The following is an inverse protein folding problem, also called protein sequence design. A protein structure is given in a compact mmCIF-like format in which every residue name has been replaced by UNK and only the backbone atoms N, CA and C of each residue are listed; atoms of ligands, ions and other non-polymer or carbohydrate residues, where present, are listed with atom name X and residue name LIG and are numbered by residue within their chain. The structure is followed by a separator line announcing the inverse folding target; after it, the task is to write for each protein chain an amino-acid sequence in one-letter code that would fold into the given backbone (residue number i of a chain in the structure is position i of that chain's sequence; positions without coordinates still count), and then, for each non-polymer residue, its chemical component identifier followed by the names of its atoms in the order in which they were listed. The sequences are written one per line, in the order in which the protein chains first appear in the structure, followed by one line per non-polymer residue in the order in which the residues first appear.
data_IF_240901613250
#
_entry.id   IF_240901613250
#
_cell.length_a   1.000
_cell.length_b   1.000
_cell.length_c   1.000
_cell.angle_alpha   90.00
_cell.angle_beta   90.00
_cell.angle_gamma   90.00
#
_symmetry.space_group_name_H-M   'P 1'
#
loop_
_entity.id
_entity.type
_entity.pdbx_description
1 polymer ?
#
# COMPACT_ATOMS: atom_id res chain seq x y z
N UNK A 1 -13.99 15.39 22.97
CA UNK A 1 -14.28 14.29 23.73
C UNK A 1 -15.38 13.48 23.23
N UNK A 2 -15.61 13.97 22.04
CA UNK A 2 -16.75 12.98 21.48
C UNK A 2 -16.18 11.78 20.29
N UNK A 3 -15.15 11.54 20.21
CA UNK A 3 -14.58 10.86 19.65
C UNK A 3 -14.52 9.34 20.89
N UNK A 4 -13.89 9.40 21.38
CA UNK A 4 -13.29 8.93 23.13
C UNK A 4 -14.48 7.88 23.80
N UNK A 5 -15.69 7.90 23.00
CA UNK A 5 -17.46 7.01 23.82
C UNK A 5 -17.68 6.14 22.60
N UNK A 6 -17.46 6.77 21.12
CA UNK A 6 -17.77 5.48 20.24
C UNK A 6 -17.02 4.24 20.22
N UNK A 7 -16.55 3.41 20.60
CA UNK A 7 -15.77 2.03 19.94
C UNK A 7 -15.53 1.71 18.58
N UNK A 8 -16.45 2.09 18.29
CA UNK A 8 -16.85 1.87 16.49
C UNK A 8 -15.62 2.56 15.57
N UNK A 9 -16.29 4.17 15.79
CA UNK A 9 -15.56 4.81 15.28
C UNK A 9 -13.89 5.11 16.08
N UNK A 10 -13.73 4.69 16.96
CA UNK A 10 -12.67 4.50 17.46
C UNK A 10 -11.87 3.79 17.30
N UNK A 11 -12.17 2.29 17.15
CA UNK A 11 -11.36 1.25 16.61
C UNK A 11 -10.26 2.17 15.68
N UNK A 12 -11.62 2.45 14.10
CA UNK A 12 -11.11 2.93 13.35
C UNK A 12 -9.78 4.21 12.60
N UNK A 13 -9.63 4.75 13.67
CA UNK A 13 -8.99 5.90 14.17
C UNK A 13 -8.04 5.46 14.71
N UNK A 14 -8.02 4.78 15.67
CA UNK A 14 -6.93 3.71 16.21
C UNK A 14 -6.29 3.46 15.28
N UNK A 15 -6.55 2.58 14.78
CA UNK A 15 -5.85 1.92 13.43
C UNK A 15 -4.76 3.00 12.84
N UNK A 16 -5.63 3.41 11.99
CA UNK A 16 -4.85 5.03 11.30
C UNK A 16 -3.62 5.75 12.45
N UNK A 17 -3.83 5.60 13.38
CA UNK A 17 -3.23 6.02 14.70
C UNK A 17 -1.74 5.87 14.63
N UNK A 18 -2.22 4.18 14.68
CA UNK A 18 -1.32 3.02 15.08
C UNK A 18 -0.23 3.12 13.23
N UNK A 19 -0.69 3.37 12.85
CA UNK A 19 -0.25 2.67 11.30
C UNK A 19 0.64 3.89 11.68
N UNK A 20 -0.13 5.20 11.12
CA UNK A 20 0.53 6.35 10.91
C UNK A 20 1.66 6.82 11.81
N UNK A 21 1.79 6.06 13.03
CA UNK A 21 3.48 6.65 14.13
C UNK A 21 4.18 5.47 13.77
N UNK A 22 3.65 4.50 13.52
CA UNK A 22 5.18 3.15 13.42
C UNK A 22 5.74 3.41 11.51
N UNK A 23 4.58 3.96 11.19
CA UNK A 23 5.24 4.67 9.34
C UNK A 23 6.45 5.52 9.49
N UNK A 24 5.47 6.51 10.26
CA UNK A 24 6.32 7.83 10.36
C UNK A 24 7.56 7.92 11.01
N UNK A 25 7.63 7.55 12.42
CA UNK A 25 9.02 6.75 12.87
C UNK A 25 10.08 5.79 12.10
N UNK A 26 9.80 4.97 11.39
CA UNK A 26 10.62 4.26 10.56
C UNK A 26 11.14 5.09 9.44
N UNK A 27 10.64 6.02 8.95
CA UNK A 27 10.87 6.92 7.64
C UNK A 27 11.96 8.25 8.78
N UNK A 28 11.54 8.45 9.81
CA UNK A 28 12.25 9.38 10.59
C UNK A 28 13.87 8.52 11.01
N UNK A 29 13.99 7.61 11.30
CA UNK A 29 14.94 6.39 11.53
C UNK A 29 15.98 6.02 10.58
N UNK A 30 15.56 6.46 8.76
CA UNK A 30 16.04 6.08 7.87
C UNK A 30 15.74 4.47 7.56
N UNK A 31 14.99 3.85 8.49
CA UNK A 31 14.65 2.82 8.28
C UNK A 31 13.58 2.34 6.87
N UNK A 32 12.87 3.57 6.20
CA UNK A 32 12.26 3.27 5.10
C UNK A 32 12.42 4.72 4.08
N UNK A 33 12.45 4.86 2.95
CA UNK A 33 12.64 5.40 2.26
C UNK A 33 11.42 5.32 1.21
N UNK A 34 10.55 6.75 1.15
CA UNK A 34 9.54 6.99 0.81
C UNK A 34 9.87 7.45 -1.04
N UNK A 35 9.29 6.66 -1.97
CA UNK A 35 9.52 8.00 -3.02
C UNK A 35 8.09 7.64 -4.00
N UNK A 36 7.53 8.23 -4.75
CA UNK A 36 6.37 8.69 -5.38
C UNK A 36 6.71 7.93 -6.21
N UNK A 37 5.56 7.07 -6.62
CA UNK A 37 5.82 6.19 -7.94
C UNK A 37 3.71 7.10 -8.65
N UNK A 38 4.29 7.63 -9.97
CA UNK A 38 3.13 7.69 -10.54
C UNK A 38 2.23 6.57 -10.79
N UNK A 39 0.42 6.68 -10.30
CA UNK A 39 -0.17 5.55 -10.35
C UNK A 39 -0.26 5.07 -11.72
N UNK A 40 0.03 5.44 -12.88
CA UNK A 40 0.08 4.19 -14.10
C UNK A 40 1.51 3.53 -14.18
N UNK A 41 2.55 3.82 -13.43
CA UNK A 41 3.42 3.24 -13.27
C UNK A 41 3.70 1.89 -11.56
N UNK A 42 2.51 1.90 -11.17
CA UNK A 42 2.75 1.43 -10.05
C UNK A 42 1.95 -0.01 -9.90
N UNK A 43 3.09 -0.69 -9.95
CA UNK A 43 3.19 -2.20 -10.62
C UNK A 43 2.29 -3.19 -9.07
N UNK A 44 2.60 -2.48 -7.87
CA UNK A 44 1.72 -2.89 -7.09
C UNK A 44 0.17 -3.13 -7.06
N UNK A 45 -0.36 -2.20 -7.96
CA UNK A 45 -1.74 -2.22 -8.18
C UNK A 45 -1.98 -3.34 -9.03
N UNK A 46 -1.57 -4.48 -9.42
CA UNK A 46 -2.08 -5.71 -9.52
C UNK A 46 -2.73 -6.58 -9.02
N UNK A 47 -2.14 -6.49 -7.40
CA UNK A 47 -2.78 -7.29 -6.93
C UNK A 47 -3.94 -6.81 -5.67
N UNK A 48 -4.11 -5.17 -5.53
CA UNK A 48 -4.89 -4.63 -5.18
C UNK A 48 -6.24 -4.09 -5.68
N UNK A 49 -6.05 -3.84 -6.86
CA UNK A 49 -6.89 -3.64 -8.06
C UNK A 49 -7.73 -4.27 -8.83
N UNK A 50 -8.65 -4.39 -9.50
CA UNK A 50 -9.27 -4.84 -11.11
C UNK A 50 -9.16 -4.04 -11.98
N UNK A 51 -8.75 -4.28 -13.01
CA UNK A 51 -8.14 -3.98 -14.66
C UNK A 51 -8.59 -4.58 -15.43
N UNK A 52 -8.87 -3.71 -16.43
CA UNK A 52 -8.66 -4.14 -17.63
C UNK A 52 -7.86 -4.98 -18.32
N UNK A 53 -8.65 -6.21 -18.76
CA UNK A 53 -6.98 -7.32 -19.12
C UNK A 53 -6.11 -6.72 -20.20
N UNK A 54 -5.93 -5.25 -20.53
CA UNK A 54 -4.71 -4.73 -21.55
C UNK A 54 -4.10 -3.88 -20.24
N UNK A 55 -4.36 -3.61 -19.31
CA UNK A 55 -3.70 -2.93 -18.01
C UNK A 55 -3.17 -3.70 -17.28
N UNK A 56 -4.25 -4.52 -16.61
CA UNK A 56 -3.61 -6.03 -16.08
C UNK A 56 -2.41 -6.66 -16.61
N UNK A 57 -2.42 -7.08 -18.20
CA UNK A 57 -1.11 -7.39 -18.91
C UNK A 57 -0.03 -6.55 -19.02
N UNK A 58 -0.11 -5.50 -19.05
CA UNK A 58 0.73 -4.32 -18.89
C UNK A 58 1.42 -4.34 -17.41
N UNK A 59 0.63 -4.33 -16.63
CA UNK A 59 1.47 -4.10 -14.98
C UNK A 59 2.11 -5.47 -15.30
N UNK A 60 1.68 -6.77 -15.07
CA UNK A 60 2.21 -7.81 -14.95
C UNK A 60 3.29 -8.22 -16.21
N UNK A 61 3.14 -7.62 -16.50
CA UNK A 61 4.88 -7.69 -17.63
C UNK A 61 5.81 -7.40 -17.25
N UNK A 62 5.60 -6.53 -15.87
CA UNK A 62 6.74 -5.55 -15.06
C UNK A 62 7.63 -6.70 -13.84
N UNK A 63 6.26 -7.62 -13.82
CA UNK A 63 6.83 -8.71 -12.42
C UNK A 63 7.62 -9.27 -13.20
N UNK A 64 9.02 -9.83 -12.40
CA UNK A 64 9.86 -10.75 -12.62
C UNK A 64 9.58 -12.14 -12.63
N UNK A 65 8.44 -12.48 -13.21
CA UNK A 65 8.12 -13.77 -13.11
C UNK A 65 8.72 -14.77 -14.22
N UNK A 66 9.76 -15.72 -13.50
CA UNK A 66 10.79 -16.55 -13.96
C UNK A 66 9.50 -18.05 -14.16
N UNK A 67 9.82 -18.61 -15.54
CA UNK A 67 8.97 -19.88 -15.78
C UNK A 67 9.20 -20.65 -15.07
N UNK A 68 8.82 -21.90 -14.86
CA UNK A 68 9.23 -22.81 -13.68
C UNK A 68 10.02 -24.20 -14.49
N UNK A 69 10.54 -23.71 -16.04
CA UNK A 69 11.53 -24.41 -16.62
C UNK A 69 12.96 -23.86 -16.77
N UNK A 70 13.34 -23.12 -14.93
CA UNK A 70 14.51 -22.53 -14.69
C UNK A 70 15.61 -23.52 -14.19
#
# INVERSE_FOLDING_TARGET
MALAKNPVFHARTKHIEIDYHFIREHISSGNIQLVHIPTKDQIADVLTKSFSTARFNELRSKLTIRSSDD
#
